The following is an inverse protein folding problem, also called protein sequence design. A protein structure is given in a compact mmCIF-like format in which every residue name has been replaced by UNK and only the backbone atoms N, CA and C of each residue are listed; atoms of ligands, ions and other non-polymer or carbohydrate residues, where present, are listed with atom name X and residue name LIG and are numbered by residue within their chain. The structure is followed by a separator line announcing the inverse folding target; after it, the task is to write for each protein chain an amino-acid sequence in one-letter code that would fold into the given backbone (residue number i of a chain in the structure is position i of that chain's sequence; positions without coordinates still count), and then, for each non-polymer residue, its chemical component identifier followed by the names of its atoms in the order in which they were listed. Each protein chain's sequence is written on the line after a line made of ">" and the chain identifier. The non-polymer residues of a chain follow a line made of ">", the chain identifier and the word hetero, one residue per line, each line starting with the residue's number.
data_IF_276999559573
#
_entry.id   IF_276999559573
#
_cell.length_a   1.000
_cell.length_b   1.000
_cell.length_c   1.000
_cell.angle_alpha   90.00
_cell.angle_beta   90.00
_cell.angle_gamma   90.00
#
_symmetry.space_group_name_H-M   'P 1'
#
loop_
_entity.id
_entity.type
_entity.pdbx_description
1 polymer ?
#
# COMPACT_ATOMS: atom_id res chain seq x y z
N UNK A 1 13.70 18.87 0.64
CA UNK A 1 12.63 17.97 1.60
C UNK A 1 12.11 17.77 0.75
N UNK A 2 11.34 16.74 0.80
CA UNK A 2 10.46 15.68 -0.23
C UNK A 2 9.00 17.31 -0.36
N UNK A 3 8.44 17.25 -1.48
CA UNK A 3 7.57 18.06 -1.53
C UNK A 3 6.00 17.42 -0.96
N UNK A 4 5.79 18.03 -0.16
CA UNK A 4 4.32 17.19 0.45
C UNK A 4 3.02 18.03 -0.42
N UNK A 5 3.14 17.68 -2.30
CA UNK A 5 1.38 18.20 -2.30
C UNK A 5 0.03 18.18 -1.65
N UNK A 6 -0.42 16.57 -0.83
CA UNK A 6 -1.50 16.79 -0.72
C UNK A 6 -1.63 18.48 1.06
N UNK A 7 -0.58 18.63 1.67
CA UNK A 7 -0.38 19.67 2.56
C UNK A 7 -0.31 20.95 1.92
N UNK A 8 -0.29 21.74 0.38
CA UNK A 8 -0.11 22.75 -0.10
C UNK A 8 -1.91 23.46 -0.10
N UNK A 9 -2.03 24.57 0.17
CA UNK A 9 -3.57 25.12 0.24
C UNK A 9 -3.99 25.06 -0.91
N UNK A 10 -3.41 24.44 -2.33
CA UNK A 10 -3.60 24.64 -3.44
C UNK A 10 -4.62 23.40 -4.01
N UNK A 11 -4.13 21.85 -3.00
CA UNK A 11 -4.73 21.02 -3.32
C UNK A 11 -6.06 21.15 -2.24
N UNK A 12 -6.47 22.12 -1.50
CA UNK A 12 -7.17 21.44 -1.06
C UNK A 12 -8.76 22.53 -1.68
N UNK A 13 -8.91 23.29 -2.70
CA UNK A 13 -9.15 23.80 -3.54
C UNK A 13 -9.24 23.70 -4.84
N UNK A 14 -8.60 22.28 -5.22
CA UNK A 14 -8.57 21.83 -6.53
C UNK A 14 -9.86 20.83 -6.70
N UNK A 15 -10.33 20.83 -7.60
CA UNK A 15 -11.30 20.04 -8.09
C UNK A 15 -11.70 18.33 -7.34
N UNK A 16 -12.58 17.51 -7.23
CA UNK A 16 -11.92 16.73 -6.55
C UNK A 16 -11.50 15.43 -6.65
N UNK A 17 -12.09 15.37 -8.38
CA UNK A 17 -11.13 14.18 -8.66
C UNK A 17 -9.40 14.62 -8.73
N UNK A 18 -8.67 16.01 -8.91
CA UNK A 18 -7.18 16.30 -8.80
C UNK A 18 -6.78 16.13 -7.35
N UNK A 19 -8.06 16.54 -6.45
CA UNK A 19 -7.70 15.98 -4.71
C UNK A 19 -7.44 14.50 -4.62
N UNK A 20 -8.33 13.60 -4.97
CA UNK A 20 -7.42 12.19 -5.24
C UNK A 20 -6.51 11.96 -5.50
N UNK A 21 -6.68 12.22 -6.96
CA UNK A 21 -5.45 11.36 -7.90
C UNK A 21 -4.05 12.20 -7.27
N UNK A 22 -4.15 13.34 -6.73
CA UNK A 22 -2.68 13.98 -5.71
C UNK A 22 -2.83 13.05 -4.46
N UNK A 23 -3.61 13.08 -3.97
CA UNK A 23 -3.23 12.31 -2.53
C UNK A 23 -3.24 10.91 -2.28
N UNK A 24 -3.91 9.89 -3.47
CA UNK A 24 -3.15 8.77 -3.92
C UNK A 24 -1.88 8.71 -4.49
N UNK A 25 -1.35 9.01 -5.27
CA UNK A 25 -0.36 9.44 -5.80
C UNK A 25 0.86 9.97 -4.76
N UNK A 26 0.40 10.70 -3.84
CA UNK A 26 2.08 11.13 -2.78
C UNK A 26 1.49 10.31 -1.99
N UNK A 27 0.65 9.20 -1.07
CA UNK A 27 1.11 8.52 -0.17
C UNK A 27 0.96 7.01 -1.24
N UNK A 28 0.81 6.60 -2.43
CA UNK A 28 1.59 5.33 -3.04
C UNK A 28 3.00 5.60 -2.71
N UNK A 29 3.57 6.63 -3.19
CA UNK A 29 5.21 7.23 -3.71
C UNK A 29 5.66 6.83 -1.90
N UNK A 30 4.92 7.49 -0.69
CA UNK A 30 5.61 7.54 0.28
C UNK A 30 5.63 5.64 0.56
N UNK A 31 4.57 5.13 0.82
CA UNK A 31 4.50 3.95 1.45
C UNK A 31 5.73 3.37 0.41
N UNK A 32 5.69 3.24 -0.74
CA UNK A 32 6.92 2.58 -1.43
C UNK A 32 8.29 2.61 -1.41
N UNK A 33 8.43 4.34 -0.93
CA UNK A 33 9.91 4.85 -0.70
C UNK A 33 10.51 4.12 0.34
N UNK A 34 9.28 4.01 1.57
CA UNK A 34 9.65 3.88 3.26
C UNK A 34 10.42 2.30 3.31
N UNK A 35 10.65 1.77 1.99
CA UNK A 35 11.58 0.24 1.75
C UNK A 35 12.92 0.87 1.28
N UNK A 36 12.90 2.31 1.03
CA UNK A 36 14.45 2.24 0.60
C UNK A 36 15.22 2.64 1.63
N UNK A 37 16.38 1.81 1.48
CA UNK A 37 17.42 1.34 2.37
C UNK A 37 17.39 0.54 3.04
N UNK A 38 16.47 0.01 3.70
CA UNK A 38 16.18 -1.07 4.16
C UNK A 38 16.63 -2.57 3.69
N UNK A 39 17.48 -3.31 4.68
CA UNK A 39 17.64 -4.98 4.38
C UNK A 39 15.79 -5.76 4.30
N UNK A 40 16.10 -6.55 3.86
CA UNK A 40 14.68 -7.93 3.99
C UNK A 40 14.83 -8.38 5.41
N UNK A 41 15.47 -8.36 6.30
CA UNK A 41 15.28 -8.91 7.53
C UNK A 41 14.83 -7.18 8.32
N UNK A 42 15.33 -6.32 8.08
CA UNK A 42 14.79 -5.36 8.33
C UNK A 42 13.47 -4.92 8.31
N UNK A 43 12.79 -5.29 6.79
CA UNK A 43 11.52 -4.69 6.57
C UNK A 43 10.42 -5.92 6.84
N UNK A 44 11.05 -6.67 7.16
CA UNK A 44 10.25 -8.15 8.27
C UNK A 44 10.26 -8.57 9.28
N UNK A 45 11.10 -7.31 10.26
CA UNK A 45 10.63 -7.36 11.67
C UNK A 45 9.67 -6.89 12.26
N UNK A 46 9.00 -7.81 13.08
CA UNK A 46 7.91 -7.16 14.29
C UNK A 46 7.98 -6.27 15.52
N UNK A 47 7.85 -5.36 15.35
CA UNK A 47 8.14 -4.42 16.64
C UNK A 47 7.29 -4.07 17.43
N UNK A 48 5.82 -4.49 17.16
CA UNK A 48 4.97 -4.93 18.10
C UNK A 48 4.38 -6.02 18.23
N UNK A 49 3.48 -6.62 18.81
CA UNK A 49 2.72 -8.06 19.43
C UNK A 49 1.56 -7.98 18.32
N UNK A 50 1.27 -6.70 17.39
CA UNK A 50 0.71 -6.97 16.12
C UNK A 50 1.35 -7.84 15.29
N UNK A 51 0.71 -8.16 14.38
CA UNK A 51 1.41 -9.05 12.98
C UNK A 51 1.84 -8.24 11.94
N UNK A 52 2.49 -6.84 12.31
CA UNK A 52 2.53 -5.74 11.44
C UNK A 52 3.72 -5.93 11.21
N UNK A 53 4.67 -5.82 10.13
CA UNK A 53 6.00 -5.31 9.77
C UNK A 53 5.86 -4.43 8.98
N UNK A 54 7.06 -3.93 8.34
CA UNK A 54 6.99 -2.47 7.23
C UNK A 54 6.79 -3.25 5.93
N UNK A 55 7.45 -4.40 5.63
CA UNK A 55 7.40 -4.96 4.36
C UNK A 55 5.61 -5.37 4.53
N UNK A 56 5.20 -6.50 5.42
CA UNK A 56 3.74 -6.56 5.56
C UNK A 56 2.28 -5.36 5.19
N UNK A 57 2.84 -4.45 5.88
CA UNK A 57 1.90 -2.98 5.25
C UNK A 57 2.35 -2.72 3.84
N UNK A 58 2.94 -2.60 3.78
CA UNK A 58 3.16 -2.40 2.05
C UNK A 58 2.48 -3.26 1.24
N UNK A 59 2.70 -4.24 1.69
CA UNK A 59 1.89 -5.60 1.00
C UNK A 59 0.90 -5.35 1.25
N UNK A 60 0.20 -5.40 2.50
CA UNK A 60 -1.47 -5.19 2.74
C UNK A 60 -1.67 -3.60 2.11
N UNK A 61 -0.64 -2.50 1.65
CA UNK A 61 -1.90 -1.76 0.70
C UNK A 61 -2.05 -1.78 -0.61
N UNK A 62 -1.39 -3.03 -1.07
CA UNK A 62 -1.48 -3.56 -2.31
C UNK A 62 -3.36 -4.08 -2.48
N UNK A 63 -3.28 -4.99 -1.54
CA UNK A 63 -4.43 -5.86 -1.05
C UNK A 63 -5.85 -4.66 -1.08
N UNK A 64 -5.12 -3.97 -0.56
CA UNK A 64 -6.51 -2.96 -0.48
C UNK A 64 -6.87 -1.55 -1.40
N UNK A 65 -5.87 -2.10 -2.12
CA UNK A 65 -5.98 -1.07 -3.79
C UNK A 65 -7.02 -2.34 -4.46
N UNK A 66 -6.57 -3.18 -4.58
CA UNK A 66 -7.04 -4.30 -5.04
C UNK A 66 -8.96 -4.39 -4.23
N UNK A 67 -8.93 -4.05 -3.60
CA UNK A 67 -10.36 -4.49 -2.54
C UNK A 67 -11.30 -3.23 -3.03
N UNK A 68 -10.53 -1.83 -3.11
CA UNK A 68 -11.55 -0.56 -3.54
C UNK A 68 -11.57 -0.20 -5.05
N UNK A 69 -10.49 -0.40 -5.70
CA UNK A 69 -10.82 -0.21 -7.24
C UNK A 69 -10.57 -1.72 -7.77
N UNK A 70 -10.68 -2.71 -7.63
CA UNK A 70 -11.72 -3.79 -8.19
C UNK A 70 -12.62 -4.13 -7.60
N UNK A 71 -12.63 -5.23 -6.46
CA UNK A 71 -13.72 -5.51 -5.99
C UNK A 71 -14.67 -4.51 -5.86
N UNK A 72 -14.53 -3.68 -4.71
CA UNK A 72 -15.93 -2.40 -4.70
C UNK A 72 -16.51 -1.80 -5.83
N UNK A 73 -15.88 -1.52 -6.91
CA UNK A 73 -16.53 -1.45 -8.19
C UNK A 73 -16.88 -2.08 -9.13
N UNK A 74 -16.34 -3.46 -9.01
CA UNK A 74 -16.83 -4.59 -9.92
C UNK A 74 -18.18 -5.63 -9.03
N UNK A 75 -17.43 -5.57 -8.04
CA UNK A 75 -18.37 -6.58 -7.48
C UNK A 75 -17.79 -8.38 -7.38
N UNK A 76 -16.94 -8.15 -8.36
CA UNK A 76 -16.00 -9.61 -8.65
C UNK A 76 -15.61 -10.10 -7.46
N UNK A 77 -16.12 -11.68 -7.05
CA UNK A 77 -15.61 -11.98 -5.84
C UNK A 77 -13.83 -12.29 -5.69
N UNK A 78 -13.32 -11.90 -4.65
CA UNK A 78 -11.76 -11.93 -4.17
C UNK A 78 -10.58 -13.25 -4.93
N UNK A 79 -11.44 -14.17 -5.05
CA UNK A 79 -11.04 -15.86 -5.70
C UNK A 79 -10.77 -15.17 -7.13
N UNK A 80 -11.52 -14.31 -7.46
CA UNK A 80 -10.94 -14.13 -9.35
C UNK A 80 -10.09 -13.30 -9.35
N UNK A 81 -9.91 -12.42 -8.42
CA UNK A 81 -9.16 -10.90 -8.45
C UNK A 81 -8.11 -11.17 -7.78
N UNK A 82 -7.81 -12.41 -7.63
CA UNK A 82 -6.54 -12.96 -6.63
C UNK A 82 -6.09 -12.68 -5.73
N UNK A 83 -7.10 -11.96 -4.57
CA UNK A 83 -6.59 -11.58 -3.34
C UNK A 83 -7.22 -12.58 -1.86
N UNK A 84 -6.98 -12.22 -0.87
CA UNK A 84 -7.03 -13.40 0.08
C UNK A 84 -8.45 -12.62 0.30
N UNK A 85 -9.38 -13.87 1.42
CA UNK A 85 -10.32 -13.62 2.01
C UNK A 85 -10.42 -12.60 3.08
N UNK A 86 -9.88 -12.33 3.40
CA UNK A 86 -9.75 -11.31 4.54
C UNK A 86 -8.48 -10.85 5.02
N UNK A 87 -8.77 -9.38 5.41
CA UNK A 87 -8.00 -8.36 5.66
C UNK A 87 -6.47 -8.79 6.73
N UNK A 88 -6.44 -9.99 7.49
CA UNK A 88 -5.67 -10.30 8.59
C UNK A 88 -4.55 -11.38 7.66
N UNK A 89 -5.39 -12.15 6.52
CA UNK A 89 -4.11 -12.89 5.71
C UNK A 89 -3.36 -11.96 4.82
N UNK A 90 -3.67 -10.81 3.74
CA UNK A 90 -2.72 -9.90 3.53
C UNK A 90 -1.91 -9.38 3.93
N UNK A 91 -1.01 -9.42 5.43
CA UNK A 91 -0.39 -9.37 6.50
C UNK A 91 0.68 -10.45 6.43
N UNK A 92 0.35 -11.52 5.96
CA UNK A 92 0.87 -12.63 5.94
C UNK A 92 1.99 -12.42 4.98
N UNK A 93 3.24 -12.67 5.38
CA UNK A 93 4.48 -12.80 4.32
C UNK A 93 4.99 -14.14 3.88
N UNK A 94 4.87 -14.36 2.66
CA UNK A 94 5.54 -15.79 2.19
C UNK A 94 7.22 -15.32 1.86
N UNK A 95 7.60 -16.55 1.14
CA UNK A 95 9.29 -16.66 0.84
C UNK A 95 9.35 -15.70 -0.45
N UNK A 96 8.54 -15.62 -0.74
CA UNK A 96 8.71 -14.54 -2.02
C UNK A 96 8.50 -13.24 -1.67
N UNK A 97 7.93 -12.79 -0.96
CA UNK A 97 7.75 -11.62 -0.86
C UNK A 97 8.79 -10.64 -0.50
N UNK A 98 9.19 -10.22 -1.06
CA UNK A 98 10.51 -9.25 -1.11
C UNK A 98 10.16 -7.95 -1.12
N UNK A 99 11.40 -7.18 -0.64
CA UNK A 99 10.97 -5.45 -0.71
C UNK A 99 11.07 -5.59 -2.79
N UNK A 100 11.40 -5.77 -3.06
CA UNK A 100 11.48 -5.86 -4.60
C UNK A 100 10.36 -5.89 -5.39
N UNK A 101 9.76 -7.12 -4.77
CA UNK A 101 8.58 -7.82 -5.29
C UNK A 101 7.20 -6.57 -4.98
N UNK A 102 7.01 -6.45 -3.71
CA UNK A 102 6.49 -5.59 -2.78
C UNK A 102 6.00 -4.08 -3.59
N UNK A 103 7.50 -3.35 -3.77
CA UNK A 103 7.49 -2.23 -4.37
C UNK A 103 7.14 -2.45 -6.44
N UNK A 104 7.74 -3.19 -6.68
CA UNK A 104 6.81 -3.88 -8.16
C UNK A 104 5.19 -3.88 -8.66
N UNK A 105 4.76 -4.73 -7.48
CA UNK A 105 3.03 -4.78 -7.45
C UNK A 105 2.91 -3.60 -6.70
N UNK A 106 3.38 -2.62 -6.40
CA UNK A 106 2.90 -1.17 -5.75
C UNK A 106 2.71 -0.19 -7.08
#
# INVERSE_FOLDING_TARGET
>A
MASHPTTEPTAFHAALRNQFETFLDEHRGALHDSLNGLTEEQARRSLVTSRTTLLGLVKHTTFVEKVWFDEAITCRPRSEIGIPDTPDESFVLGDDDTIASVQDAY
#
